data_IF_672079718911
#
_entry.id   IF_672079718911
#
_cell.length_a   1.000
_cell.length_b   1.000
_cell.length_c   1.000
_cell.angle_alpha   90.00
_cell.angle_beta   90.00
_cell.angle_gamma   90.00
#
_symmetry.space_group_name_H-M   'P 1'
#
loop_
_entity.id
_entity.type
_entity.pdbx_description
1 polymer ?
#
# COMPACT_ATOMS: atom_id res chain seq x y z
N UNK A 1 -4.57 -7.47 24.86
CA UNK A 1 -3.97 -7.02 23.92
C UNK A 1 -2.97 -5.94 23.86
N UNK A 2 -1.77 -6.08 23.66
CA UNK A 2 -0.97 -5.00 23.36
C UNK A 2 -1.52 -3.96 23.15
N UNK A 3 -1.29 -2.51 23.54
CA UNK A 3 -1.76 -1.38 22.82
C UNK A 3 -1.20 -0.96 21.63
N UNK A 4 -1.99 -0.72 20.44
CA UNK A 4 -1.26 -0.73 19.01
C UNK A 4 -1.01 0.81 19.05
N UNK A 5 0.61 0.69 19.10
CA UNK A 5 0.88 2.23 18.70
C UNK A 5 1.52 2.32 17.67
N UNK A 6 1.31 2.98 16.83
CA UNK A 6 1.78 3.90 15.42
C UNK A 6 3.08 4.30 15.22
N UNK A 7 3.89 4.77 16.66
CA UNK A 7 5.00 5.24 16.54
C UNK A 7 5.93 4.21 16.77
N UNK A 8 5.61 2.81 17.29
CA UNK A 8 6.85 2.16 17.28
C UNK A 8 6.90 1.56 15.46
N UNK A 9 7.92 2.05 15.33
CA UNK A 9 8.00 1.75 13.93
C UNK A 9 8.92 0.34 13.61
N UNK A 10 9.78 0.11 15.08
CA UNK A 10 10.66 -1.09 14.86
C UNK A 10 9.53 -2.37 14.88
N UNK A 11 8.12 -2.51 14.94
CA UNK A 11 7.25 -3.57 15.56
C UNK A 11 6.62 -3.61 13.90
N UNK A 12 6.80 -2.81 12.61
CA UNK A 12 5.95 -3.06 11.38
C UNK A 12 6.75 -3.62 10.57
N UNK A 13 6.54 -4.25 9.88
CA UNK A 13 7.34 -4.76 9.19
C UNK A 13 6.32 -5.45 7.68
N UNK A 14 6.64 -5.58 6.57
CA UNK A 14 6.61 -6.22 5.38
C UNK A 14 5.24 -5.71 4.40
N UNK A 15 5.22 -5.23 3.34
CA UNK A 15 4.87 -4.26 2.20
C UNK A 15 3.29 -5.26 1.74
N UNK A 16 2.57 -4.59 1.96
CA UNK A 16 0.89 -5.04 1.89
C UNK A 16 0.05 -4.35 0.88
N UNK A 17 -0.67 -4.78 -0.04
CA UNK A 17 -1.39 -4.66 -1.06
C UNK A 17 -2.92 -5.13 -0.79
N UNK A 18 -3.95 -3.99 -0.63
CA UNK A 18 -5.08 -4.00 -0.67
C UNK A 18 -5.81 -4.64 -2.03
N UNK A 19 -6.02 -5.48 -2.11
CA UNK A 19 -6.53 -6.58 -3.33
C UNK A 19 -7.89 -5.81 -3.62
N UNK A 20 -8.67 -4.99 -4.32
CA UNK A 20 -10.17 -4.61 -4.45
C UNK A 20 -10.67 -5.73 -5.43
N UNK A 21 -11.41 -6.45 -4.80
CA UNK A 21 -12.29 -6.71 -5.96
C UNK A 21 -13.90 -6.44 -5.53
N UNK A 22 -14.15 -7.03 -6.57
CA UNK A 22 -15.86 -7.02 -7.07
C UNK A 22 -16.69 -8.17 -7.76
N UNK A 23 -18.05 -8.35 -7.65
CA UNK A 23 -18.87 -9.84 -7.77
C UNK A 23 -17.72 -11.24 -7.71
N UNK A 24 -16.85 -10.71 -6.44
CA UNK A 24 -15.94 -12.00 -6.55
C UNK A 24 -14.62 -12.48 -7.36
N UNK A 25 -14.57 -11.09 -8.46
CA UNK A 25 -13.94 -10.89 -9.18
C UNK A 25 -12.57 -10.06 -8.64
N UNK A 26 -11.26 -10.59 -8.16
CA UNK A 26 -10.17 -9.48 -8.27
C UNK A 26 -10.01 -8.62 -9.44
N UNK A 27 -10.10 -7.10 -9.00
CA UNK A 27 -9.28 -6.29 -9.90
C UNK A 27 -8.33 -5.97 -10.50
N UNK A 28 -8.27 -5.38 -11.78
CA UNK A 28 -6.61 -5.19 -12.18
C UNK A 28 -5.95 -4.28 -11.17
N UNK A 29 -6.29 -3.32 -11.04
CA UNK A 29 -5.59 -2.53 -9.85
C UNK A 29 -4.85 -3.09 -9.16
N UNK A 30 -5.31 -4.04 -8.67
CA UNK A 30 -4.68 -5.34 -7.51
C UNK A 30 -3.41 -5.73 -8.07
N UNK A 31 -3.19 -6.16 -9.24
CA UNK A 31 -2.09 -7.42 -9.85
C UNK A 31 -1.13 -5.88 -10.12
N UNK A 32 -1.49 -4.81 -10.48
CA UNK A 32 -0.31 -3.34 -10.79
C UNK A 32 0.57 -3.24 -9.23
N UNK A 33 -1.02 -3.04 -8.23
CA UNK A 33 0.02 -2.24 -7.29
C UNK A 33 1.28 -3.96 -6.62
N UNK A 34 0.63 -5.50 -6.65
CA UNK A 34 1.36 -5.98 -6.30
C UNK A 34 2.73 -6.18 -7.10
N UNK A 35 2.84 -5.65 -7.83
CA UNK A 35 4.10 -5.50 -8.81
C UNK A 35 4.91 -4.28 -8.61
N UNK A 36 4.31 -3.54 -7.83
CA UNK A 36 5.10 -2.04 -7.26
C UNK A 36 5.04 -2.26 -6.18
N UNK A 37 4.46 -3.14 -5.16
CA UNK A 37 4.87 -3.72 -4.03
C UNK A 37 5.91 -4.49 -3.87
N UNK A 38 5.86 -5.66 -4.84
CA UNK A 38 7.12 -6.49 -4.70
C UNK A 38 8.59 -5.61 -5.35
N UNK A 39 8.50 -4.68 -5.68
CA UNK A 39 9.86 -3.94 -5.79
C UNK A 39 10.10 -3.69 -4.50
N UNK A 40 9.31 -2.50 -3.97
CA UNK A 40 10.06 -2.60 -2.34
C UNK A 40 9.60 -3.42 -1.62
N UNK A 41 9.34 -4.49 -1.61
CA UNK A 41 9.36 -5.52 -0.41
C UNK A 41 10.85 -5.99 -0.45
N UNK A 42 11.16 -6.11 -1.89
CA UNK A 42 12.63 -6.95 -1.94
C UNK A 42 13.66 -5.80 -1.80
N UNK A 43 13.43 -4.19 -1.79
CA UNK A 43 14.52 -3.52 -1.31
C UNK A 43 14.24 -3.46 -0.11
N UNK A 44 13.00 -3.87 0.69
CA UNK A 44 13.50 -3.71 1.93
C UNK A 44 13.69 -5.07 2.61
N UNK A 45 13.63 -6.43 1.91
CA UNK A 45 13.90 -7.56 2.52
C UNK A 45 13.08 -8.09 3.04
N UNK A 46 11.76 -7.36 2.82
CA UNK A 46 10.27 -8.36 3.58
C UNK A 46 9.33 -8.91 2.66
N UNK A 47 8.74 -9.51 3.48
CA UNK A 47 7.26 -10.25 2.85
C UNK A 47 6.49 -9.09 1.74
N UNK A 48 5.99 -9.54 0.99
CA UNK A 48 4.61 -9.06 0.21
C UNK A 48 3.81 -9.42 0.38
N UNK A 49 2.47 -9.16 1.36
CA UNK A 49 1.19 -9.73 1.41
C UNK A 49 0.28 -9.20 0.31
N UNK A 50 -0.83 -10.22 -0.14
CA UNK A 50 -1.98 -9.50 -0.50
C UNK A 50 -3.01 -9.60 0.50
N UNK A 51 -4.00 -8.66 0.52
CA UNK A 51 -5.43 -8.40 1.06
C UNK A 51 -6.54 -8.87 0.13
N UNK A 52 -7.55 -9.69 0.62
CA UNK A 52 -8.50 -9.46 -0.31
C UNK A 52 -9.73 -9.84 1.03
N UNK A 53 -10.72 -9.07 0.60
CA UNK A 53 -12.03 -9.19 1.34
C UNK A 53 -13.37 -8.94 0.85
N UNK A 54 -14.12 -9.98 1.12
CA UNK A 54 -15.20 -10.30 0.24
C UNK A 54 -16.24 -11.62 0.91
N UNK A 55 -16.98 -11.88 -0.01
CA UNK A 55 -17.68 -13.36 -0.09
C UNK A 55 -17.35 -14.23 -1.13
N UNK A 56 -17.16 -15.64 -1.16
CA UNK A 56 -17.28 -16.49 -2.19
C UNK A 56 -16.07 -15.80 -3.28
N UNK A 57 -15.16 -15.59 -2.63
CA UNK A 57 -14.16 -15.11 -4.05
C UNK A 57 -13.68 -16.00 -4.62
N UNK A 58 -13.54 -16.18 -5.67
CA UNK A 58 -13.05 -17.51 -6.76
C UNK A 58 -11.42 -17.80 -6.49
N UNK A 59 -11.37 -18.89 -5.85
CA UNK A 59 -10.31 -19.51 -5.70
C UNK A 59 -8.71 -18.92 -6.93
N UNK A 60 -9.22 -19.31 -8.14
CA UNK A 60 -8.15 -18.98 -8.79
C UNK A 60 -7.63 -17.50 -9.00
N UNK A 61 -8.52 -16.46 -8.82
CA UNK A 61 -7.94 -15.29 -8.82
C UNK A 61 -7.10 -15.05 -7.04
N UNK A 62 -7.34 -15.81 -5.99
CA UNK A 62 -6.53 -15.76 -4.96
C UNK A 62 -5.14 -16.36 -5.30
N UNK A 63 -5.40 -17.17 -6.14
CA UNK A 63 -3.58 -18.14 -6.54
C UNK A 63 -3.55 -17.81 -7.59
N UNK A 64 -3.84 -16.51 -8.44
CA UNK A 64 -2.93 -15.55 -9.39
C UNK A 64 -2.37 -14.15 -8.96
N UNK A 65 -2.83 -14.12 -7.73
CA UNK A 65 -1.59 -13.18 -6.91
C UNK A 65 -0.68 -13.39 -6.29
N UNK A 66 -0.49 -14.53 -6.42
CA UNK A 66 0.72 -15.18 -6.05
C UNK A 66 1.78 -15.40 -7.39
N UNK A 67 1.11 -15.45 -8.76
CA UNK A 67 2.21 -15.39 -9.94
C UNK A 67 2.38 -13.89 -10.03
N UNK A 68 1.91 -12.59 -9.28
CA UNK A 68 1.72 -11.29 -9.59
C UNK A 68 3.02 -11.02 -8.09
N UNK A 69 3.52 -11.77 -7.03
CA UNK A 69 4.47 -11.48 -6.55
C UNK A 69 4.39 -11.59 -5.24
N UNK A 70 2.80 -12.28 -4.64
CA UNK A 70 2.75 -11.99 -3.49
C UNK A 70 2.78 -13.13 -2.89
N UNK A 71 3.62 -13.21 -1.35
CA UNK A 71 4.53 -14.33 -1.04
C UNK A 71 3.05 -14.62 -0.27
N UNK A 72 2.19 -13.93 0.31
CA UNK A 72 1.05 -14.47 1.18
C UNK A 72 0.01 -13.62 0.84
N UNK A 73 -1.25 -14.10 1.04
CA UNK A 73 -2.24 -13.82 0.51
C UNK A 73 -3.31 -14.02 2.13
N UNK A 74 -3.99 -13.05 2.56
CA UNK A 74 -4.90 -13.02 3.55
C UNK A 74 -6.24 -12.77 3.19
N UNK A 75 -7.32 -13.51 3.05
CA UNK A 75 -8.41 -13.74 2.36
C UNK A 75 -9.32 -13.78 3.41
N UNK A 76 -10.46 -12.78 4.22
CA UNK A 76 -11.32 -12.69 5.19
C UNK A 76 -12.51 -12.53 4.02
N UNK A 77 -13.24 -13.94 4.34
CA UNK A 77 -14.13 -14.29 4.00
C UNK A 77 -15.70 -14.24 4.81
N UNK A 78 -16.45 -13.48 3.89
CA UNK A 78 -18.04 -13.10 5.22
C UNK A 78 -18.76 -12.60 4.74
N UNK A 79 -19.91 -13.35 4.42
CA UNK A 79 -21.18 -12.40 3.87
C UNK A 79 -21.43 -11.12 3.50
N UNK A 80 -20.84 -10.63 5.04
CA UNK A 80 -21.15 -8.94 5.04
C UNK A 80 -20.02 -7.95 4.53
N UNK A 81 -19.29 -8.81 3.81
CA UNK A 81 -18.23 -8.47 3.09
C UNK A 81 -18.26 -8.47 1.60
N UNK A 82 -18.99 -9.16 1.33
CA UNK A 82 -19.42 -9.71 -0.18
C UNK A 82 -19.68 -8.23 -0.90
N UNK A 83 -20.50 -7.12 -0.48
CA UNK A 83 -20.39 -5.52 -0.92
C UNK A 83 -19.60 -4.77 -0.02
N UNK A 84 -18.84 -3.85 -1.24
CA UNK A 84 -18.31 -2.74 -0.09
C UNK A 84 -19.21 -1.90 0.69
N UNK A 85 -18.88 -1.58 1.79
CA UNK A 85 -19.63 -0.69 2.78
C UNK A 85 -17.91 -0.15 3.84
N UNK A 86 -17.97 0.94 3.41
CA UNK A 86 -16.83 1.66 4.16
C UNK A 86 -16.56 1.70 5.55
N UNK A 87 -17.72 1.62 6.21
CA UNK A 87 -17.48 0.88 8.08
C UNK A 87 -16.98 -0.48 8.13
N UNK A 88 -17.31 -1.47 7.31
CA UNK A 88 -16.99 -2.46 7.45
C UNK A 88 -16.00 -2.80 7.21
N UNK A 89 -15.28 -2.77 5.71
CA UNK A 89 -14.05 -2.99 5.15
C UNK A 89 -12.99 -1.82 5.91
N UNK A 90 -13.07 -1.04 6.43
CA UNK A 90 -12.32 -0.18 7.49
C UNK A 90 -12.38 -0.88 8.77
N UNK A 91 -13.05 -1.42 9.45
CA UNK A 91 -13.25 -1.84 10.74
C UNK A 91 -12.27 -3.29 10.79
N UNK A 92 -12.52 -4.17 9.06
CA UNK A 92 -11.96 -5.22 9.19
C UNK A 92 -10.42 -5.32 8.92
N UNK A 93 -9.96 -4.37 7.81
CA UNK A 93 -8.59 -3.89 7.52
C UNK A 93 -8.03 -3.29 8.75
N UNK A 94 -8.70 -2.18 9.43
CA UNK A 94 -7.63 -1.79 10.19
C UNK A 94 -7.46 -3.26 11.52
N UNK A 95 -8.27 -3.78 11.54
CA UNK A 95 -8.34 -4.80 12.79
C UNK A 95 -7.19 -5.51 12.33
N UNK A 96 -6.83 -6.09 11.47
CA UNK A 96 -5.85 -7.17 10.63
C UNK A 96 -4.51 -6.06 10.95
N UNK A 97 -4.68 -5.12 10.41
CA UNK A 97 -3.30 -3.91 10.34
C UNK A 97 -2.66 -4.06 11.89
N UNK A 98 -3.55 -3.81 13.25
CA UNK A 98 -3.19 -3.74 14.43
C UNK A 98 -2.81 -4.68 14.67
N UNK A 99 -3.20 -6.13 14.10
CA UNK A 99 -2.42 -7.56 14.46
C UNK A 99 -1.33 -8.19 14.01
N UNK A 100 -1.39 -7.52 12.52
CA UNK A 100 -0.33 -7.91 11.56
C UNK A 100 0.93 -7.16 11.76
N UNK A 101 0.31 -5.96 11.52
CA UNK A 101 1.43 -4.73 11.81
C UNK A 101 2.47 -4.78 10.38
N UNK A 102 2.13 -4.60 9.61
CA UNK A 102 2.74 -4.40 8.09
C UNK A 102 3.36 -2.48 8.09
N UNK A 103 4.81 -2.48 7.47
CA UNK A 103 5.06 -1.56 7.63
C UNK A 103 4.62 -0.47 6.30
N UNK A 104 4.21 -0.74 5.45
CA UNK A 104 3.74 -0.18 4.29
C UNK A 104 1.93 -1.10 3.38
N UNK A 105 1.12 0.00 2.97
CA UNK A 105 -0.27 -0.87 2.86
C UNK A 105 -0.16 0.24 1.80
N UNK A 106 -0.52 -0.27 0.34
CA UNK A 106 -0.77 0.00 -0.95
C UNK A 106 -2.27 -0.24 -1.13
N UNK A 107 -3.01 0.75 -1.47
CA UNK A 107 -4.09 1.30 -2.09
C UNK A 107 -4.32 1.43 -3.49
N UNK A 108 -5.43 1.04 -3.91
CA UNK A 108 -5.43 1.37 -5.23
C UNK A 108 -6.47 2.91 -5.54
N UNK A 109 -5.70 3.80 -6.16
CA UNK A 109 -6.79 5.37 -6.57
C UNK A 109 -7.48 5.30 -6.91
N UNK A 110 -8.90 3.56 -6.78
CA UNK A 110 -9.87 3.49 -7.10
C UNK A 110 -11.10 4.82 -6.66
N UNK A 111 -11.94 4.81 -7.00
CA UNK A 111 -13.67 5.27 -5.98
C UNK A 111 -13.47 4.05 -4.45
N UNK A 112 -13.57 3.41 -4.75
CA UNK A 112 -13.52 2.52 -3.61
C UNK A 112 -11.72 3.02 -2.59
N UNK A 113 -11.07 2.95 -3.21
CA UNK A 113 -9.56 3.23 -2.12
C UNK A 113 -9.60 4.41 -1.96
N UNK A 114 -10.32 5.45 -2.73
CA UNK A 114 -10.26 7.16 -2.18
C UNK A 114 -10.93 7.23 -1.02
N UNK A 115 -11.99 6.49 -0.59
CA UNK A 115 -12.87 5.81 0.52
C UNK A 115 -12.39 5.29 1.67
N UNK A 116 -12.04 4.40 0.98
CA UNK A 116 -11.23 3.46 2.11
C UNK A 116 -10.21 4.06 3.00
N UNK A 117 -9.04 4.20 1.85
CA UNK A 117 -7.56 4.50 2.33
C UNK A 117 -7.71 5.74 3.46
N UNK A 118 -8.37 6.67 3.38
CA UNK A 118 -8.36 8.01 4.37
C UNK A 118 -8.84 7.49 5.60
N UNK A 119 -10.34 6.48 5.77
CA UNK A 119 -10.93 6.79 6.78
C UNK A 119 -9.98 5.16 7.62
N UNK A 120 -9.09 4.22 6.94
CA UNK A 120 -8.26 3.14 7.32
C UNK A 120 -7.19 4.53 8.32
N UNK A 121 -6.59 5.54 7.33
CA UNK A 121 -5.33 6.09 7.52
C UNK A 121 -5.91 6.84 9.40
N UNK A 122 -7.06 7.85 9.19
CA UNK A 122 -7.64 8.10 10.52
C UNK A 122 -8.00 7.57 11.55
N UNK A 123 -8.40 6.29 11.53
CA UNK A 123 -8.58 4.86 12.29
C UNK A 123 -7.55 4.35 12.38
N UNK A 124 -5.76 4.48 12.43
CA UNK A 124 -5.03 4.16 12.73
C UNK A 124 -4.09 5.04 12.60
N UNK A 125 -4.23 6.45 12.99
CA UNK A 125 -3.74 7.04 13.39
C UNK A 125 -2.08 7.59 12.20
N UNK A 126 -2.48 7.27 11.33
CA UNK A 126 -1.23 7.47 10.26
C UNK A 126 -1.05 8.10 9.29
N UNK A 127 -0.76 8.39 8.70
CA UNK A 127 -0.30 9.32 7.26
C UNK A 127 -0.89 8.79 5.86
N UNK A 128 -1.37 9.49 5.22
CA UNK A 128 -1.52 8.85 3.87
C UNK A 128 -1.25 10.08 2.53
N UNK A 129 -0.74 8.97 1.72
CA UNK A 129 -0.40 10.16 0.67
C UNK A 129 -1.56 9.69 -0.47
N UNK A 130 -2.07 10.63 -1.08
CA UNK A 130 -3.31 9.62 -2.25
C UNK A 130 -2.15 10.42 -3.80
N UNK A 131 -2.82 9.63 -4.42
CA UNK A 131 -2.25 9.97 -6.23
C UNK A 131 -1.36 9.27 -6.19
N UNK A 132 0.00 8.86 -5.57
CA UNK A 132 1.20 8.57 -6.12
C UNK A 132 1.59 8.18 -7.19
N UNK A 133 2.72 8.90 -8.03
CA UNK A 133 2.94 8.41 -9.01
C UNK A 133 4.55 7.60 -9.13
N UNK A 134 5.12 7.63 -8.01
CA UNK A 134 6.16 6.83 -8.13
C UNK A 134 6.34 6.42 -6.38
N UNK A 135 7.13 5.52 -6.00
CA UNK A 135 7.13 5.21 -4.66
C UNK A 135 8.67 4.51 -4.73
N UNK A 136 9.61 5.28 -3.78
CA UNK A 136 10.57 4.32 -3.44
C UNK A 136 11.37 3.79 -1.83
N UNK A 137 11.69 2.77 -1.65
CA UNK A 137 12.20 3.14 -0.13
C UNK A 137 14.12 3.02 -0.20
N UNK A 138 14.56 2.69 -1.48
CA UNK A 138 15.88 3.04 -1.40
C UNK A 138 16.26 4.49 -2.10
N UNK A 139 17.16 5.09 -1.43
CA UNK A 139 17.74 6.61 -1.71
C UNK A 139 18.31 6.31 -3.02
N UNK A 140 19.10 5.63 -3.15
CA UNK A 140 19.60 5.37 -4.55
C UNK A 140 18.97 5.32 -5.36
N UNK A 141 18.00 4.82 -5.81
CA UNK A 141 16.83 4.41 -6.75
C UNK A 141 16.44 6.15 -6.62
N UNK A 142 15.62 6.37 -5.59
CA UNK A 142 15.26 7.82 -5.45
C UNK A 142 16.31 8.54 -5.93
N UNK A 143 17.63 8.93 -5.69
CA UNK A 143 18.39 9.83 -6.22
C UNK A 143 18.69 9.64 -7.75
N UNK A 144 18.47 8.55 -8.14
CA UNK A 144 18.44 8.11 -9.94
C UNK A 144 16.82 8.68 -10.63
N UNK A 145 15.76 8.65 -10.11
CA UNK A 145 14.60 8.65 -10.25
C UNK A 145 14.65 10.76 -10.39
N UNK A 146 15.31 11.21 -8.94
CA UNK A 146 15.23 13.01 -8.94
C UNK A 146 16.19 13.14 -10.46
N UNK A 147 16.99 12.53 -10.93
CA UNK A 147 17.98 13.09 -11.98
C UNK A 147 17.56 13.13 -13.02
N UNK A 148 16.74 11.97 -13.37
CA UNK A 148 15.48 12.18 -14.23
C UNK A 148 14.42 12.84 -14.73
N UNK A 149 13.66 13.04 -13.19
CA UNK A 149 12.48 13.94 -13.48
C UNK A 149 12.57 15.05 -13.07
N UNK A 150 13.27 15.66 -12.56
CA UNK A 150 13.42 17.01 -12.05
C UNK A 150 14.44 17.46 -11.77
N UNK A 151 14.59 19.42 -11.58
CA UNK A 151 15.60 19.97 -11.88
C UNK A 151 16.15 20.46 -10.41
N UNK A 152 15.92 19.33 -9.22
CA UNK A 152 17.00 19.37 -8.17
C UNK A 152 18.44 18.98 -8.56
N UNK A 153 19.38 19.61 -7.90
CA UNK A 153 20.91 19.55 -7.88
C UNK A 153 20.61 17.97 -6.51
N UNK A 154 20.97 16.81 -7.47
CA UNK A 154 20.94 16.06 -6.49
C UNK A 154 22.41 15.63 -5.28
N UNK A 155 23.30 15.88 -5.88
CA UNK A 155 24.92 15.77 -5.57
C UNK A 155 25.14 16.62 -4.45
N UNK A 156 24.31 17.96 -4.80
CA UNK A 156 24.73 19.13 -3.77
C UNK A 156 23.60 19.07 -2.41
N UNK A 157 22.91 17.55 -2.63
CA UNK A 157 21.28 17.95 -1.67
C UNK A 157 21.51 17.18 -0.74
N UNK A 158 21.34 17.38 0.71
CA UNK A 158 21.29 15.98 1.57
C UNK A 158 20.15 15.56 1.68
N UNK A 159 20.13 14.03 1.58
CA UNK A 159 19.26 13.20 1.42
C UNK A 159 19.63 12.66 3.15
N UNK A 160 17.89 12.25 3.21
CA UNK A 160 18.18 10.89 5.10
C UNK A 160 18.70 9.61 4.09
N UNK A 161 19.61 9.33 4.95
CA UNK A 161 19.86 7.86 4.34
C UNK A 161 18.80 7.33 5.23
N UNK A 162 17.34 6.56 4.67
CA UNK A 162 17.15 6.03 5.37
C UNK A 162 15.95 5.34 4.63
N UNK A 163 15.31 3.89 5.36
CA UNK A 163 14.65 3.12 4.07
C UNK A 163 13.04 3.71 4.48
N UNK A 164 12.69 5.16 4.79
CA UNK A 164 11.58 5.38 4.84
C UNK A 164 10.44 5.64 3.48
N UNK A 165 9.40 5.17 2.93
CA UNK A 165 8.39 5.31 2.07
C UNK A 165 8.61 6.70 1.26
N UNK A 166 8.99 7.08 0.08
CA UNK A 166 9.05 8.54 -0.74
C UNK A 166 8.46 8.28 -1.57
N UNK A 167 7.31 9.09 -1.25
CA UNK A 167 6.10 9.06 -1.86
C UNK A 167 5.78 10.19 -2.95
N UNK A 168 5.82 10.17 -4.41
CA UNK A 168 6.04 10.91 -5.03
C UNK A 168 4.55 11.41 -5.99
N UNK A 169 4.08 12.31 -6.03
CA UNK A 169 2.65 12.90 -6.00
C UNK A 169 2.79 13.68 -7.16
N UNK A 170 1.48 13.99 -7.99
CA UNK A 170 1.39 15.12 -8.47
C UNK A 170 0.90 16.48 -7.62
N UNK A 171 1.48 17.81 -7.46
CA UNK A 171 0.51 19.11 -6.74
C UNK A 171 0.40 20.20 -7.83
N UNK A 172 -0.42 21.13 -7.33
CA UNK A 172 -1.13 22.50 -7.62
C UNK A 172 -1.06 21.80 -9.61
N UNK A 173 -2.50 20.89 -9.98
CA UNK A 173 -2.91 21.53 -11.42
C UNK A 173 -1.57 20.62 -11.83
N UNK A 174 -0.72 19.63 -11.66
CA UNK A 174 -0.09 18.57 -12.03
C UNK A 174 1.20 18.93 -12.87
N UNK A 175 1.76 20.15 -12.42
CA UNK A 175 2.88 20.82 -13.21
C UNK A 175 3.96 20.60 -12.50
N UNK A 176 3.49 20.80 -11.07
CA UNK A 176 4.57 20.34 -9.85
C UNK A 176 4.27 18.68 -9.19
N UNK A 177 6.15 18.22 -9.16
CA UNK A 177 5.63 16.87 -7.98
C UNK A 177 6.23 17.44 -7.05
N UNK A 178 5.71 16.55 -6.35
CA UNK A 178 6.14 16.39 -4.33
C UNK A 178 6.23 15.47 -4.12
N UNK A 179 7.15 15.15 -3.20
CA UNK A 179 7.55 14.05 -2.40
C UNK A 179 7.47 14.39 -0.66
N UNK A 180 7.29 12.94 -0.49
CA UNK A 180 6.54 13.47 0.74
C UNK A 180 7.11 11.92 1.45
#
# INVERSE_FOLDING_TARGET
MAEFNAMDTAAFKGVWVFCEQREGQVQAISYQLLSEGRKLANDLGVELCGVVMGSEVNEDYLKALGGYGADRVYYIDNPLLKDYTTDGYAKVLCDLIMEKKPEIMLIGATNLGRDLGPRCAARLHTGLTADCTHLDVDVAKYKDFLRTTSNIDVDNTKFEENTNLKMTRPAFGGHLMATI
#
